data_IF_994834716152
#
_entry.id   IF_994834716152
#
_cell.length_a   1.000
_cell.length_b   1.000
_cell.length_c   1.000
_cell.angle_alpha   90.00
_cell.angle_beta   90.00
_cell.angle_gamma   90.00
#
_symmetry.space_group_name_H-M   'P 1'
#
loop_
_entity.id
_entity.type
_entity.pdbx_description
1 polymer ?
#
# COMPACT_ATOMS: atom_id res chain seq x y z
N UNK A 1 15.09 -18.02 10.74
CA UNK A 1 14.34 -17.86 11.81
C UNK A 1 14.07 -19.19 12.35
N UNK A 2 14.30 -19.39 13.33
CA UNK A 2 13.64 -20.48 14.41
C UNK A 2 12.99 -19.33 15.28
N UNK A 3 11.51 -19.95 15.38
CA UNK A 3 10.50 -19.53 16.41
C UNK A 3 10.05 -20.58 17.64
N UNK A 4 9.22 -19.92 18.45
CA UNK A 4 8.24 -20.67 19.07
C UNK A 4 7.13 -20.30 19.13
N UNK A 5 7.00 -19.33 18.61
CA UNK A 5 5.48 -18.27 18.50
C UNK A 5 4.77 -19.12 16.68
N UNK A 6 3.67 -19.69 17.41
CA UNK A 6 2.88 -20.43 16.25
C UNK A 6 2.49 -19.43 15.17
N UNK A 7 2.24 -18.08 15.88
CA UNK A 7 1.89 -17.24 14.81
C UNK A 7 3.30 -16.09 13.88
N UNK A 8 4.70 -16.38 14.16
CA UNK A 8 5.90 -15.96 13.81
C UNK A 8 5.81 -17.38 12.39
N UNK A 9 5.38 -18.66 13.12
CA UNK A 9 5.71 -19.69 11.95
C UNK A 9 5.09 -19.51 10.87
N UNK A 10 3.72 -19.24 11.10
CA UNK A 10 2.62 -19.04 9.88
C UNK A 10 3.10 -17.62 8.81
N UNK A 11 3.98 -16.98 9.15
CA UNK A 11 4.24 -15.47 8.91
C UNK A 11 5.41 -16.09 8.12
N UNK A 12 6.38 -16.82 8.23
CA UNK A 12 7.47 -17.00 7.66
C UNK A 12 7.22 -18.12 6.76
N UNK A 13 6.41 -19.25 6.67
CA UNK A 13 6.08 -20.21 6.08
C UNK A 13 5.21 -19.46 5.21
N UNK A 14 4.31 -18.56 5.11
CA UNK A 14 3.53 -17.66 3.61
C UNK A 14 4.67 -16.85 3.00
N UNK A 15 5.75 -16.13 4.23
CA UNK A 15 7.04 -15.13 2.91
C UNK A 15 8.06 -16.51 2.29
N UNK A 16 8.05 -17.22 2.88
CA UNK A 16 8.83 -17.91 1.88
C UNK A 16 8.18 -18.84 0.48
N UNK A 17 6.95 -18.98 0.78
CA UNK A 17 6.44 -19.55 -0.55
C UNK A 17 5.91 -18.41 -1.44
N UNK A 18 5.97 -17.05 -1.10
CA UNK A 18 5.61 -15.94 -1.99
C UNK A 18 6.24 -15.93 -2.83
N UNK A 19 5.92 -15.67 -4.02
CA UNK A 19 6.87 -15.68 -5.26
C UNK A 19 7.16 -13.91 -5.26
N UNK A 20 7.13 -12.93 -4.72
CA UNK A 20 7.66 -11.74 -4.55
C UNK A 20 6.93 -11.35 -2.84
N UNK A 21 7.99 -10.40 -2.42
CA UNK A 21 8.02 -9.60 -1.20
C UNK A 21 7.77 -8.24 -1.53
N UNK A 22 6.74 -7.40 -1.84
CA UNK A 22 6.57 -5.91 -1.73
C UNK A 22 6.89 -5.10 -0.70
N UNK A 23 7.59 -3.99 -0.51
CA UNK A 23 7.81 -3.43 0.92
C UNK A 23 6.08 -2.83 0.45
N UNK A 24 5.53 -2.09 1.85
CA UNK A 24 4.49 -1.63 1.77
C UNK A 24 4.33 -0.37 0.84
N UNK A 25 3.09 -0.13 0.61
CA UNK A 25 2.82 0.36 -0.58
C UNK A 25 3.27 2.21 -0.57
N UNK A 26 2.96 3.09 0.76
CA UNK A 26 3.31 4.00 0.63
C UNK A 26 4.72 4.47 1.06
N UNK A 27 5.13 3.49 1.66
CA UNK A 27 6.79 3.23 1.36
C UNK A 27 7.83 3.20 -0.05
N UNK A 28 6.99 2.40 -0.42
CA UNK A 28 7.73 2.10 -1.79
C UNK A 28 7.22 3.24 -2.92
N UNK A 29 6.14 4.12 -3.03
CA UNK A 29 5.91 5.32 -3.52
C UNK A 29 6.38 6.55 -3.42
N UNK A 30 6.77 7.45 -4.01
CA UNK A 30 7.10 8.41 -3.63
C UNK A 30 6.21 9.04 -2.20
N UNK A 31 6.83 9.96 -1.49
CA UNK A 31 6.34 10.30 -0.43
C UNK A 31 4.90 10.88 -0.52
N UNK A 32 4.36 11.74 -1.28
CA UNK A 32 3.26 12.47 -1.86
C UNK A 32 2.08 11.10 -1.87
N UNK A 33 2.83 10.22 -2.88
CA UNK A 33 1.66 9.65 -4.15
C UNK A 33 1.17 8.48 -2.61
N UNK A 34 2.33 8.46 -1.68
CA UNK A 34 2.10 6.90 -0.59
C UNK A 34 0.62 7.45 0.45
N UNK A 35 1.13 8.95 0.93
CA UNK A 35 0.32 9.75 1.42
C UNK A 35 -0.85 9.74 0.90
N UNK A 36 -0.91 10.43 -0.13
CA UNK A 36 -2.01 10.34 -0.74
C UNK A 36 -3.49 8.87 -0.65
N UNK A 37 -2.66 7.96 -1.13
CA UNK A 37 -3.48 6.69 -1.02
C UNK A 37 -4.19 6.28 0.29
N UNK A 38 -3.03 6.69 1.91
CA UNK A 38 -3.38 6.48 2.97
C UNK A 38 -4.94 7.08 3.30
N UNK A 39 -4.76 8.88 3.28
CA UNK A 39 -5.66 9.19 2.84
C UNK A 39 -6.75 9.48 2.09
N UNK A 40 -7.20 8.88 0.95
CA UNK A 40 -8.04 8.71 0.04
C UNK A 40 -8.69 7.12 0.11
N UNK A 41 -7.73 6.01 0.83
CA UNK A 41 -8.07 4.95 1.73
C UNK A 41 -9.03 5.16 2.68
N UNK A 42 -8.66 6.11 3.67
CA UNK A 42 -9.22 6.38 4.61
C UNK A 42 -11.04 7.01 4.60
N UNK A 43 -11.04 8.14 3.36
CA UNK A 43 -11.97 8.76 3.01
C UNK A 43 -13.43 7.40 2.16
N UNK A 44 -12.33 6.61 1.49
CA UNK A 44 -13.26 5.84 0.71
C UNK A 44 -13.97 4.41 2.36
N UNK A 45 -13.08 4.10 3.27
CA UNK A 45 -14.15 3.72 4.53
C UNK A 45 -15.02 4.65 5.20
N UNK A 46 -14.83 5.87 5.17
CA UNK A 46 -15.75 6.77 5.59
C UNK A 46 -16.94 7.32 5.03
N UNK A 47 -16.79 6.88 3.83
CA UNK A 47 -18.40 6.24 2.89
C UNK A 47 -18.44 8.31 2.58
N UNK A 48 -17.13 8.53 2.22
CA UNK A 48 -16.95 10.13 2.31
C UNK A 48 -16.67 10.63 0.13
N UNK A 49 -15.88 9.66 -0.09
CA UNK A 49 -15.83 9.51 -1.07
C UNK A 49 -16.20 8.18 -2.01
N UNK A 50 -16.39 7.91 -3.49
CA UNK A 50 -16.47 6.95 -4.16
C UNK A 50 -14.96 6.21 -4.37
N UNK A 51 -15.37 4.39 -4.79
CA UNK A 51 -14.19 4.21 -5.40
C UNK A 51 -13.27 4.69 -6.62
N UNK A 52 -14.76 5.01 -7.17
CA UNK A 52 -14.12 6.13 -8.51
C UNK A 52 -13.31 7.44 -8.32
N UNK A 53 -13.89 7.96 -7.29
CA UNK A 53 -13.20 9.27 -6.76
C UNK A 53 -11.71 9.26 -6.15
N UNK A 54 -12.04 8.07 -5.25
CA UNK A 54 -10.17 7.43 -5.29
C UNK A 54 -9.22 7.13 -5.59
N UNK A 55 -10.25 6.54 -6.57
CA UNK A 55 -8.81 5.79 -7.33
C UNK A 55 -8.32 7.77 -8.47
N UNK A 56 -9.18 8.63 -9.16
CA UNK A 56 -8.53 9.71 -9.59
C UNK A 56 -7.65 10.56 -8.67
N UNK A 57 -8.14 10.30 -7.24
CA UNK A 57 -7.26 11.29 -6.36
C UNK A 57 -5.67 10.68 -6.20
N UNK A 58 -5.71 9.04 -6.37
CA UNK A 58 -4.58 8.81 -6.65
C UNK A 58 -3.74 8.63 -7.66
N UNK A 59 -4.78 8.94 -9.07
CA UNK A 59 -3.86 8.47 -10.12
C UNK A 59 -3.27 10.19 -10.40
N UNK A 60 -3.73 11.09 -10.04
CA UNK A 60 -3.75 12.51 -9.87
C UNK A 60 -2.12 12.61 -9.67
N UNK A 61 -1.97 12.75 -8.44
CA UNK A 61 -0.66 12.72 -7.80
C UNK A 61 0.23 11.88 -8.55
N UNK A 62 0.37 10.31 -8.73
CA UNK A 62 0.94 9.42 -9.02
C UNK A 62 1.44 10.17 -10.61
N UNK A 63 0.32 10.90 -11.16
CA UNK A 63 0.96 11.29 -12.46
C UNK A 63 1.83 13.03 -12.43
N UNK A 64 1.93 13.34 -11.53
CA UNK A 64 2.88 14.40 -11.25
C UNK A 64 4.04 14.00 -10.71
N UNK A 65 4.33 12.83 -9.53
CA UNK A 65 5.12 12.28 -8.89
C UNK A 65 6.27 11.54 -9.57
N UNK A 66 5.57 10.71 -10.61
CA UNK A 66 5.74 9.89 -11.21
C UNK A 66 6.50 10.26 -12.50
N UNK A 67 5.80 11.29 -13.01
CA UNK A 67 6.24 11.48 -14.38
C UNK A 67 7.59 12.65 -14.14
N UNK A 68 7.90 12.50 -13.36
CA UNK A 68 9.13 13.68 -12.99
C UNK A 68 10.73 12.85 -13.40
N UNK A 69 11.46 12.91 -13.69
CA UNK A 69 12.79 11.98 -13.93
C UNK A 69 13.41 11.68 -13.16
#
# INVERSE_FOLDING_TARGET
VVTENPVMESIIEARNNAEYFQLYYDQFLPPAVGETVNDAVEMLFAGVASPEEVAQMIEDIAAVELAAP
#
